data_IF_283891269495
#
_entry.id   IF_283891269495
#
_cell.length_a   1.000
_cell.length_b   1.000
_cell.length_c   1.000
_cell.angle_alpha   90.00
_cell.angle_beta   90.00
_cell.angle_gamma   90.00
#
_symmetry.space_group_name_H-M   'P 1'
#
loop_
_entity.id
_entity.type
_entity.pdbx_description
1 polymer ?
#
# COMPACT_ATOMS: atom_id res chain seq x y z
N UNK A 1 -12.75 -12.04 1.41
CA UNK A 1 -11.77 -11.27 2.03
C UNK A 1 -11.15 -10.89 0.42
N UNK A 2 -10.71 -10.06 -0.09
CA UNK A 2 -9.64 -10.00 -1.16
C UNK A 2 -8.64 -9.22 -0.84
N UNK A 3 -7.20 -10.25 -0.99
CA UNK A 3 -6.23 -9.53 -0.43
C UNK A 3 -5.68 -9.07 -1.35
N UNK A 4 -4.22 -8.27 -0.48
CA UNK A 4 -3.90 -7.52 -1.26
C UNK A 4 -2.88 -7.36 -2.18
N UNK A 5 -2.78 -8.70 -2.70
CA UNK A 5 -2.15 -9.08 -4.32
C UNK A 5 -3.54 -9.05 -5.14
N UNK A 6 -4.75 -9.31 -4.81
CA UNK A 6 -6.01 -9.14 -5.99
C UNK A 6 -6.00 -7.51 -6.02
N UNK A 7 -6.19 -6.81 -5.15
CA UNK A 7 -6.34 -5.11 -5.31
C UNK A 7 -5.49 -4.42 -6.53
N UNK A 8 -4.06 -5.31 -6.32
CA UNK A 8 -2.91 -4.77 -7.10
C UNK A 8 -2.79 -5.14 -8.72
N UNK A 9 -3.12 -6.28 -8.92
CA UNK A 9 -3.71 -7.05 -9.80
C UNK A 9 -5.07 -5.76 -10.55
N UNK A 10 -6.15 -5.54 -9.97
CA UNK A 10 -6.71 -5.00 -10.16
C UNK A 10 -6.41 -3.17 -10.57
N UNK A 11 -5.27 -2.91 -9.68
CA UNK A 11 -5.43 -1.20 -9.94
C UNK A 11 -4.37 -1.30 -11.13
N UNK A 12 -3.37 -2.87 -11.61
CA UNK A 12 -2.38 -2.61 -12.76
C UNK A 12 -3.18 -2.66 -13.74
N UNK A 13 -4.96 -3.56 -14.03
CA UNK A 13 -5.41 -3.78 -15.25
C UNK A 13 -6.18 -2.42 -15.45
N UNK A 14 -6.86 -1.60 -14.12
CA UNK A 14 -7.27 -0.53 -14.45
C UNK A 14 -6.29 0.76 -15.05
N UNK A 15 -4.98 0.50 -14.79
CA UNK A 15 -4.01 1.64 -15.08
C UNK A 15 -3.89 1.19 -16.62
N UNK A 16 -3.43 -0.35 -16.99
CA UNK A 16 -3.70 -0.81 -18.14
C UNK A 16 -5.07 -0.37 -19.23
N UNK A 17 -6.03 -0.58 -18.61
CA UNK A 17 -7.24 -0.22 -19.39
C UNK A 17 -7.46 1.42 -19.65
N UNK A 18 -7.00 2.42 -18.21
CA UNK A 18 -7.03 3.63 -18.38
C UNK A 18 -8.61 4.08 -17.77
N UNK A 19 -9.07 3.26 -17.28
CA UNK A 19 -9.91 3.67 -16.73
C UNK A 19 -9.86 3.90 -14.87
N UNK A 20 -10.18 5.05 -14.40
CA UNK A 20 -9.88 5.87 -13.73
C UNK A 20 -10.96 5.04 -12.24
N UNK A 21 -11.90 4.41 -12.74
CA UNK A 21 -12.63 3.37 -11.38
C UNK A 21 -12.34 1.90 -11.03
N UNK A 22 -12.18 1.67 -9.66
CA UNK A 22 -11.62 0.38 -9.40
C UNK A 22 -12.86 0.33 -7.64
N UNK A 23 -13.45 -0.87 -8.15
CA UNK A 23 -13.96 -1.85 -7.03
C UNK A 23 -13.45 -2.43 -6.35
N UNK A 24 -12.31 -2.36 -5.40
CA UNK A 24 -11.90 -2.96 -4.18
C UNK A 24 -12.66 -2.88 -2.98
N UNK A 25 -12.53 -4.52 -2.57
CA UNK A 25 -12.99 -4.76 -0.89
C UNK A 25 -14.79 -3.87 -0.27
N UNK A 26 -15.59 -3.55 -1.90
CA UNK A 26 -16.59 -3.63 -1.62
C UNK A 26 -16.61 -1.60 -1.96
N UNK A 27 -15.58 -1.02 -1.84
CA UNK A 27 -15.52 0.68 -1.94
C UNK A 27 -15.21 0.67 -3.50
N UNK A 28 -15.75 1.86 -4.09
CA UNK A 28 -15.86 2.71 -5.28
C UNK A 28 -14.64 3.55 -5.26
N UNK A 29 -13.65 3.29 -5.94
CA UNK A 29 -12.59 4.50 -5.72
C UNK A 29 -12.43 4.99 -6.77
N UNK A 30 -12.57 6.11 -6.99
CA UNK A 30 -12.14 7.05 -8.69
C UNK A 30 -11.42 7.94 -8.70
N UNK A 31 -10.10 7.27 -8.99
CA UNK A 31 -8.80 7.96 -9.36
C UNK A 31 -9.26 9.40 -10.10
N UNK A 32 -8.18 10.27 -10.30
CA UNK A 32 -8.51 11.57 -10.91
C UNK A 32 -7.42 11.27 -12.08
N UNK A 33 -6.64 10.68 -11.72
CA UNK A 33 -5.33 10.61 -12.91
C UNK A 33 -4.92 9.21 -12.56
N UNK A 34 -3.59 9.20 -13.88
CA UNK A 34 -2.71 7.92 -13.55
C UNK A 34 -1.96 7.60 -12.91
N UNK A 35 -1.34 8.88 -12.11
CA UNK A 35 -0.67 9.41 -11.02
C UNK A 35 -1.00 9.04 -10.10
N UNK A 36 -1.79 9.30 -9.59
CA UNK A 36 -2.95 8.93 -8.16
C UNK A 36 -2.99 7.65 -8.62
N UNK A 37 -3.08 6.49 -9.36
CA UNK A 37 -3.43 5.30 -9.79
C UNK A 37 -2.07 4.39 -8.93
N UNK A 38 -1.53 5.16 -10.07
CA UNK A 38 0.64 4.79 -9.31
C UNK A 38 0.69 5.05 -7.75
N UNK A 39 0.21 6.00 -7.51
CA UNK A 39 0.33 6.36 -6.38
C UNK A 39 -0.26 5.11 -5.04
N UNK A 40 -1.38 4.71 -5.72
CA UNK A 40 -2.51 3.79 -4.92
C UNK A 40 -1.68 2.47 -5.31
N UNK A 41 -1.16 2.20 -6.07
CA UNK A 41 -0.09 0.80 -6.45
C UNK A 41 1.01 0.76 -5.49
N UNK A 42 1.31 1.86 -5.26
CA UNK A 42 2.69 1.84 -4.68
C UNK A 42 2.24 1.66 -2.72
N UNK A 43 1.37 2.59 -2.72
CA UNK A 43 0.88 1.97 -1.74
C UNK A 43 0.40 0.68 -1.00
N UNK A 44 -0.32 0.02 -1.82
CA UNK A 44 -0.52 -1.67 -1.69
C UNK A 44 0.64 -2.02 -1.63
N UNK A 45 1.95 -1.94 -2.27
CA UNK A 45 2.79 -2.81 -2.90
C UNK A 45 3.55 -2.69 -1.14
N UNK A 46 3.83 -1.34 -0.74
CA UNK A 46 4.13 -1.14 1.03
C UNK A 46 3.86 -1.51 1.88
N UNK A 47 2.79 -1.74 1.83
CA UNK A 47 1.17 -2.47 2.24
C UNK A 47 1.82 -4.09 2.69
N UNK A 48 1.44 -4.74 1.17
CA UNK A 48 1.74 -6.14 1.16
C UNK A 48 3.40 -6.06 1.69
N UNK A 49 4.39 -5.25 1.27
CA UNK A 49 5.93 -5.90 1.77
C UNK A 49 5.97 -5.58 3.35
N UNK A 50 5.04 -4.86 3.81
CA UNK A 50 5.23 -4.45 5.79
C UNK A 50 4.30 -5.31 6.12
N UNK A 51 3.25 -6.16 5.37
CA UNK A 51 2.68 -7.44 5.79
C UNK A 51 3.34 -9.08 5.76
N UNK A 52 3.93 -8.67 4.66
CA UNK A 52 5.30 -10.09 4.53
C UNK A 52 6.65 -9.63 5.20
N UNK A 53 7.00 -8.23 6.28
CA UNK A 53 7.73 -8.57 6.59
C UNK A 53 7.69 -9.31 8.20
N UNK A 54 8.52 -10.38 8.18
CA UNK A 54 8.06 -11.21 9.52
C UNK A 54 8.54 -9.88 10.75
N UNK A 55 8.07 -10.30 11.99
CA UNK A 55 8.16 -9.67 13.23
C UNK A 55 9.36 -9.39 14.02
N UNK A 56 10.67 -9.32 12.91
CA UNK A 56 12.04 -9.40 13.01
C UNK A 56 12.99 -8.62 13.02
N UNK A 57 12.64 -7.72 12.22
CA UNK A 57 13.66 -6.40 11.87
C UNK A 57 13.17 -4.68 11.98
N UNK A 58 12.87 -4.35 13.04
CA UNK A 58 12.70 -3.14 13.27
C UNK A 58 14.26 -2.62 12.99
N UNK A 59 14.44 -1.43 12.17
CA UNK A 59 15.94 -0.95 12.56
C UNK A 59 15.63 -0.38 14.15
N UNK A 60 16.55 -0.39 15.21
CA UNK A 60 16.53 0.28 16.30
C UNK A 60 17.07 1.06 16.40
N UNK A 61 16.19 2.56 15.73
CA UNK A 61 16.63 3.75 15.57
C UNK A 61 16.12 4.51 17.48
N UNK A 62 17.27 4.22 18.01
CA UNK A 62 17.66 5.48 19.58
C UNK A 62 16.35 5.07 20.39
N UNK A 63 16.98 4.61 21.56
CA UNK A 63 16.68 4.64 22.96
C UNK A 63 17.39 5.60 23.24
N UNK A 64 17.13 6.92 23.46
CA UNK A 64 17.84 7.85 24.33
C UNK A 64 17.73 7.63 25.60
N UNK A 65 17.82 7.28 26.62
CA UNK A 65 17.89 7.34 28.10
C UNK A 65 18.50 8.34 28.50
N UNK A 66 17.60 9.64 28.53
CA UNK A 66 18.62 10.78 29.73
C UNK A 66 18.48 10.14 31.05
N UNK A 67 19.58 10.34 31.72
CA UNK A 67 19.53 10.29 32.83
C UNK A 67 19.89 11.59 33.53
N UNK A 68 19.20 12.49 34.40
CA UNK A 68 19.74 13.39 35.20
C UNK A 68 19.71 13.13 36.63
N UNK A 69 20.72 13.01 37.02
CA UNK A 69 21.40 12.71 38.49
C UNK A 69 22.69 13.03 38.47
#
# INVERSE_FOLDING_TARGET
MTTTAENIVKLEAALASGVLTIESEGDRKTYRSRADLLGAIDYFKRQAAAEAAPLGVRPATTLAVYDPR
#
